data_IF_359424446806
#
_entry.id   IF_359424446806
#
_cell.length_a   1.000
_cell.length_b   1.000
_cell.length_c   1.000
_cell.angle_alpha   90.00
_cell.angle_beta   90.00
_cell.angle_gamma   90.00
#
_symmetry.space_group_name_H-M   'P 1'
#
loop_
_entity.id
_entity.type
_entity.pdbx_description
1 polymer ?
#
# COMPACT_ATOMS: atom_id res chain seq x y z
N UNK A 1 -28.38 -2.96 -5.31
CA UNK A 1 -27.28 -2.62 -5.93
C UNK A 1 -27.36 -1.50 -6.88
N UNK A 2 -26.67 -0.25 -6.18
CA UNK A 2 -25.82 0.64 -7.48
C UNK A 2 -25.01 0.28 -7.82
N UNK A 3 -24.55 -0.16 -9.48
CA UNK A 3 -23.35 -0.31 -9.71
C UNK A 3 -22.87 1.41 -9.61
N UNK A 4 -21.32 1.39 -9.06
CA UNK A 4 -21.15 3.18 -9.67
C UNK A 4 -20.53 3.26 -11.06
N UNK A 5 -21.15 3.92 -11.49
CA UNK A 5 -21.04 3.83 -13.25
C UNK A 5 -20.08 5.45 -12.91
N UNK A 6 -18.85 5.05 -13.01
CA UNK A 6 -17.64 6.33 -12.95
C UNK A 6 -17.82 6.98 -14.29
N UNK A 7 -18.41 8.29 -14.65
CA UNK A 7 -19.13 9.20 -15.88
C UNK A 7 -17.71 9.69 -16.10
N UNK A 8 -16.91 9.18 -17.79
CA UNK A 8 -15.66 9.83 -18.06
C UNK A 8 -16.04 11.26 -18.57
N UNK A 9 -17.49 12.21 -18.34
CA UNK A 9 -17.56 13.49 -18.28
C UNK A 9 -16.44 14.23 -16.94
N UNK A 10 -16.05 13.63 -16.21
CA UNK A 10 -15.21 13.86 -14.94
C UNK A 10 -13.84 15.01 -14.87
N UNK A 11 -13.01 14.00 -16.21
CA UNK A 11 -11.55 14.34 -16.37
C UNK A 11 -11.88 15.78 -17.11
N UNK A 12 -10.83 16.38 -16.72
CA UNK A 12 -10.23 17.90 -17.52
C UNK A 12 -10.36 17.23 -18.96
N UNK A 13 -10.35 18.76 -19.91
CA UNK A 13 -10.26 18.71 -21.22
C UNK A 13 -8.70 18.57 -20.98
N UNK A 14 -8.21 17.78 -22.52
CA UNK A 14 -6.83 17.70 -22.36
C UNK A 14 -6.32 16.76 -21.62
N UNK A 15 -6.99 16.26 -20.44
CA UNK A 15 -5.98 15.26 -19.43
C UNK A 15 -6.19 14.04 -20.10
N UNK A 16 -6.90 13.58 -21.08
CA UNK A 16 -7.27 12.32 -21.60
C UNK A 16 -5.70 12.16 -22.34
N UNK A 17 -5.13 13.07 -23.36
CA UNK A 17 -4.19 13.01 -24.65
C UNK A 17 -2.76 13.32 -23.05
N UNK A 18 -2.90 13.99 -22.32
CA UNK A 18 -1.70 13.90 -21.43
C UNK A 18 -1.21 12.74 -20.42
N UNK A 19 -2.61 11.80 -20.18
CA UNK A 19 -2.09 10.41 -19.52
C UNK A 19 -2.13 9.30 -20.92
N UNK A 20 -2.65 9.59 -22.15
CA UNK A 20 -2.06 8.92 -23.28
C UNK A 20 -0.39 8.57 -23.64
N UNK A 21 0.16 9.78 -23.21
CA UNK A 21 1.58 10.05 -23.25
C UNK A 21 1.87 8.96 -22.32
N UNK A 22 1.41 8.68 -21.13
CA UNK A 22 2.01 7.70 -20.16
C UNK A 22 2.05 6.33 -21.12
N UNK A 23 1.11 5.81 -21.96
CA UNK A 23 1.23 4.89 -21.83
C UNK A 23 2.13 4.58 -23.53
N UNK A 24 2.68 5.23 -23.61
CA UNK A 24 4.32 5.01 -24.69
C UNK A 24 5.41 3.94 -23.86
N UNK A 25 6.25 3.42 -24.51
CA UNK A 25 7.26 2.62 -23.77
C UNK A 25 8.20 3.42 -22.75
N UNK A 26 8.29 3.35 -21.80
CA UNK A 26 9.36 4.24 -20.99
C UNK A 26 10.41 5.48 -21.62
N UNK A 27 11.07 5.05 -22.68
CA UNK A 27 12.34 5.48 -23.01
C UNK A 27 11.69 6.81 -23.78
N UNK A 28 9.99 6.53 -23.85
CA UNK A 28 9.63 7.97 -24.39
C UNK A 28 8.03 8.22 -24.23
N UNK A 29 8.01 7.65 -22.73
CA UNK A 29 6.72 8.25 -21.83
C UNK A 29 6.97 9.24 -21.25
N UNK A 30 5.82 10.28 -20.99
CA UNK A 30 6.00 11.01 -20.21
C UNK A 30 5.12 10.82 -18.64
N UNK A 31 6.28 11.72 -17.23
CA UNK A 31 5.45 11.44 -16.29
C UNK A 31 3.85 11.31 -16.12
N UNK A 32 3.18 11.25 -15.25
CA UNK A 32 1.66 11.53 -14.59
C UNK A 32 1.86 13.06 -14.49
N UNK A 33 0.52 13.88 -15.52
CA UNK A 33 0.60 14.79 -15.23
C UNK A 33 0.37 15.75 -13.58
N UNK A 34 0.55 16.69 -13.76
CA UNK A 34 0.74 17.21 -12.55
C UNK A 34 -0.56 17.87 -11.63
N UNK A 35 -1.49 17.94 -12.05
CA UNK A 35 -2.87 18.23 -12.03
C UNK A 35 -3.46 16.77 -11.16
N UNK A 36 -3.05 15.34 -11.70
CA UNK A 36 -3.20 14.28 -10.66
C UNK A 36 -2.86 14.08 -10.00
N UNK A 37 -1.71 14.92 -9.20
CA UNK A 37 -1.31 15.39 -7.79
C UNK A 37 -2.03 16.12 -7.00
N UNK A 38 -2.81 17.51 -7.60
CA UNK A 38 -3.26 17.89 -7.16
C UNK A 38 -4.74 18.25 -6.97
N UNK A 39 -5.52 18.06 -7.79
CA UNK A 39 -6.89 18.58 -8.36
C UNK A 39 -8.27 17.35 -7.39
N UNK A 40 -8.50 17.98 -6.48
CA UNK A 40 -9.87 17.45 -5.66
C UNK A 40 -10.58 16.44 -6.37
N UNK A 41 -11.51 16.28 -7.97
CA UNK A 41 -11.98 15.79 -8.74
C UNK A 41 -11.55 14.94 -8.75
N UNK A 42 -9.77 14.59 -9.43
CA UNK A 42 -9.30 13.89 -10.10
C UNK A 42 -8.88 12.60 -9.27
N UNK A 43 -8.36 13.15 -7.84
CA UNK A 43 -9.07 12.75 -6.86
C UNK A 43 -9.93 11.92 -6.08
N UNK A 44 -11.05 12.57 -6.57
CA UNK A 44 -12.21 11.87 -6.35
C UNK A 44 -12.45 10.41 -7.22
N UNK A 45 -11.56 10.89 -8.64
CA UNK A 45 -12.07 9.79 -9.80
C UNK A 45 -11.18 8.46 -9.37
N UNK A 46 -9.43 8.93 -8.85
CA UNK A 46 -8.79 7.40 -8.63
C UNK A 46 -9.39 7.22 -7.09
N UNK A 47 -9.99 7.60 -6.29
CA UNK A 47 -11.04 6.68 -5.08
C UNK A 47 -11.76 5.92 -5.53
N UNK A 48 -12.69 6.29 -7.00
CA UNK A 48 -13.63 5.40 -7.54
C UNK A 48 -12.69 3.90 -8.53
N UNK A 49 -11.72 4.96 -9.22
CA UNK A 49 -10.82 3.73 -9.84
C UNK A 49 -9.99 3.09 -9.53
N UNK A 50 -9.07 3.52 -8.85
CA UNK A 50 -7.81 3.04 -8.59
C UNK A 50 -7.45 2.50 -7.08
N UNK A 51 -8.61 2.64 -6.11
CA UNK A 51 -9.11 2.20 -4.88
C UNK A 51 -9.87 1.38 -4.75
N UNK A 52 -11.35 1.47 -5.38
CA UNK A 52 -12.68 1.12 -5.56
C UNK A 52 -12.63 0.02 -6.46
N UNK A 53 -11.71 0.16 -7.42
CA UNK A 53 -12.03 -1.03 -8.33
C UNK A 53 -10.40 -2.49 -7.88
N UNK A 54 -10.86 -3.59 -7.94
CA UNK A 54 -9.73 -4.37 -8.05
C UNK A 54 -9.54 -4.81 -6.72
N UNK A 55 -7.91 -4.63 -6.42
CA UNK A 55 -7.85 -5.10 -5.03
C UNK A 55 -7.09 -4.21 -4.60
N UNK A 56 -7.19 -4.09 -2.94
CA UNK A 56 -6.05 -2.75 -2.29
C UNK A 56 -5.39 -4.25 -0.88
N UNK A 57 -4.17 -3.56 -1.29
CA UNK A 57 -3.40 -4.23 -0.41
C UNK A 57 -3.82 -3.11 1.07
N UNK A 58 -3.55 -4.14 2.64
CA UNK A 58 -4.16 -3.46 3.73
C UNK A 58 -3.09 -3.66 4.72
N UNK A 59 -2.07 -4.36 4.31
CA UNK A 59 -1.11 -4.54 5.71
C UNK A 59 -0.75 -6.17 5.43
N UNK A 60 0.64 -6.90 6.42
CA UNK A 60 0.64 -8.07 6.72
C UNK A 60 -0.49 -8.59 7.85
N UNK A 61 -0.73 -10.23 7.10
CA UNK A 61 -1.25 -11.01 8.13
C UNK A 61 -1.75 -11.07 9.56
N UNK A 62 0.10 -11.10 10.16
CA UNK A 62 0.24 -11.29 11.22
C UNK A 62 0.02 -9.60 12.21
N UNK A 63 -0.25 -8.60 11.50
CA UNK A 63 -1.23 -7.29 12.15
C UNK A 63 -2.59 -8.17 13.11
N UNK A 64 -2.88 -8.99 12.51
CA UNK A 64 -4.08 -9.57 13.24
C UNK A 64 -4.42 -10.76 13.95
N UNK A 65 -3.16 -11.26 14.98
CA UNK A 65 -3.51 -12.59 15.36
C UNK A 65 -4.09 -13.21 16.01
N UNK A 66 -4.82 -12.39 16.88
CA UNK A 66 -6.11 -13.06 17.88
C UNK A 66 -6.96 -12.94 17.59
N UNK A 67 -8.24 -13.53 17.84
CA UNK A 67 -9.61 -13.40 17.38
C UNK A 67 -10.23 -12.29 18.56
N UNK A 68 -10.73 -11.36 17.41
CA UNK A 68 -10.96 -9.73 18.44
C UNK A 68 -10.08 -8.86 17.60
N UNK A 69 -9.32 -8.53 17.04
CA UNK A 69 -7.93 -8.08 17.05
C UNK A 69 -9.29 -7.20 15.03
N UNK A 70 -8.84 -5.80 15.51
CA UNK A 70 -9.39 -5.18 14.24
C UNK A 70 -8.59 -3.96 13.77
N UNK A 71 -9.06 -3.31 12.87
CA UNK A 71 -8.46 -2.17 12.09
C UNK A 71 -9.33 -1.43 11.59
N UNK A 72 -9.62 -0.24 11.44
CA UNK A 72 -10.58 0.44 10.84
C UNK A 72 -9.29 1.41 10.30
N UNK A 73 -10.14 1.62 9.00
CA UNK A 73 -9.46 2.20 7.86
C UNK A 73 -10.17 2.72 6.44
N UNK A 74 -9.42 3.63 6.02
CA UNK A 74 -10.81 4.47 4.87
C UNK A 74 -9.56 3.68 3.98
N UNK A 75 -10.91 2.84 2.97
CA UNK A 75 -10.45 2.85 1.01
C UNK A 75 -11.04 3.41 0.33
N UNK A 76 -10.39 4.30 -0.51
CA UNK A 76 -11.05 5.27 -1.60
C UNK A 76 -12.73 6.01 -0.39
N UNK A 77 -12.14 6.66 0.20
CA UNK A 77 -13.21 7.02 0.91
C UNK A 77 -14.45 6.10 1.08
N UNK A 78 -14.43 5.13 1.48
CA UNK A 78 -15.20 4.06 2.52
C UNK A 78 -14.85 3.54 3.86
N UNK A 79 -15.22 3.86 4.64
CA UNK A 79 -15.12 4.13 5.74
C UNK A 79 -14.78 2.01 5.95
N UNK A 80 -13.74 1.24 6.14
CA UNK A 80 -13.78 -0.31 6.41
C UNK A 80 -13.50 -0.66 7.74
N UNK A 81 -13.32 -1.79 7.61
CA UNK A 81 -13.06 -2.35 9.59
C UNK A 81 -12.56 -4.10 8.31
N UNK A 82 -11.15 -4.30 9.43
CA UNK A 82 -10.90 -5.60 9.35
C UNK A 82 -10.70 -5.97 10.45
N UNK A 83 -11.25 -7.00 10.45
CA UNK A 83 -11.44 -7.84 11.91
C UNK A 83 -11.40 -9.57 11.78
N UNK A 84 -10.95 -10.05 12.78
CA UNK A 84 -10.39 -11.42 12.74
C UNK A 84 -11.11 -12.46 13.79
N UNK A 85 -12.36 -12.81 13.09
CA UNK A 85 -13.06 -13.48 13.81
C UNK A 85 -12.89 -14.77 14.13
N UNK A 86 -13.36 -16.00 14.56
CA UNK A 86 -13.20 -17.14 14.66
C UNK A 86 -12.38 -18.58 14.19
N UNK A 87 -12.72 -17.63 12.91
CA UNK A 87 -12.66 -18.73 11.36
C UNK A 87 -11.44 -17.55 10.80
N UNK A 88 -11.30 -16.63 10.49
CA UNK A 88 -10.78 -16.04 9.03
C UNK A 88 -10.85 -14.51 9.53
N UNK A 89 -10.03 -14.04 8.95
CA UNK A 89 -9.98 -12.36 8.80
C UNK A 89 -11.23 -11.86 7.75
N UNK A 90 -12.02 -11.00 8.09
CA UNK A 90 -12.89 -10.47 7.31
C UNK A 90 -12.80 -8.52 7.45
N UNK A 91 -13.39 -8.21 6.21
CA UNK A 91 -13.43 -6.98 6.00
C UNK A 91 -15.27 -6.15 6.13
N UNK A 92 -15.33 -5.40 6.92
CA UNK A 92 -16.93 -4.90 6.19
C UNK A 92 -16.95 -3.42 6.39
N UNK A 93 -18.15 -3.08 5.60
CA UNK A 93 -18.61 -1.03 5.62
C UNK A 93 -18.41 -1.54 7.40
N UNK A 94 -17.65 -0.43 7.46
CA UNK A 94 -17.29 0.31 9.15
C UNK A 94 -18.58 1.01 9.53
N UNK A 95 -19.54 1.20 8.94
CA UNK A 95 -20.82 1.63 8.70
C UNK A 95 -22.49 1.08 9.28
N UNK A 96 -22.86 1.39 10.51
CA UNK A 96 -24.30 1.02 10.89
C UNK A 96 -25.45 1.07 10.19
N UNK A 97 -25.84 -0.28 10.42
CA UNK A 97 -27.45 -0.31 9.41
C UNK A 97 -28.37 0.25 9.74
N UNK A 98 -28.28 0.80 10.99
CA UNK A 98 -29.20 1.56 11.69
C UNK A 98 -29.34 3.14 11.26
N UNK A 99 -28.20 3.80 11.56
CA UNK A 99 -28.05 5.51 10.71
C UNK A 99 -26.90 5.94 10.82
N UNK A 100 -26.17 5.12 9.74
CA UNK A 100 -24.84 5.07 8.99
C UNK A 100 -23.73 5.61 9.48
N UNK A 101 -23.78 5.87 11.19
CA UNK A 101 -22.47 5.76 12.18
C UNK A 101 -21.81 5.21 11.63
N UNK A 102 -20.17 5.65 11.86
CA UNK A 102 -19.16 4.58 12.05
C UNK A 102 -18.65 4.06 13.19
N UNK A 103 -18.61 2.80 13.15
CA UNK A 103 -19.02 1.72 14.30
C UNK A 103 -17.57 1.61 14.94
N UNK A 104 -16.40 1.52 14.57
CA UNK A 104 -14.90 1.19 15.07
C UNK A 104 -14.23 2.25 14.68
N UNK A 105 -13.31 2.47 15.92
CA UNK A 105 -12.22 3.56 15.09
C UNK A 105 -10.79 2.89 15.46
N UNK A 106 -9.77 3.38 15.01
CA UNK A 106 -8.14 2.52 15.04
C UNK A 106 -7.95 1.25 15.13
N UNK A 107 -7.11 0.53 16.02
CA UNK A 107 -7.04 -0.34 16.30
C UNK A 107 -7.31 -1.27 17.37
N UNK A 108 -7.47 -2.38 17.46
CA UNK A 108 -7.75 -2.64 19.04
C UNK A 108 -8.33 -4.38 18.74
N UNK A 109 -8.22 -4.49 19.78
CA UNK A 109 -9.37 -6.37 20.24
C UNK A 109 -10.60 -5.82 20.85
N UNK A 110 -11.44 -6.35 20.80
CA UNK A 110 -13.18 -6.60 20.63
C UNK A 110 -13.61 -7.78 20.58
N UNK A 111 -14.50 -8.32 21.41
CA UNK A 111 -15.50 -9.48 21.55
C UNK A 111 -16.47 -8.86 20.65
N UNK A 112 -17.42 -7.81 20.46
CA UNK A 112 -18.24 -7.36 19.45
C UNK A 112 -17.74 -6.51 19.42
N UNK A 113 -18.47 -5.73 17.69
CA UNK A 113 -18.33 -4.70 17.30
C UNK A 113 -19.55 -3.95 17.67
N UNK A 114 -19.62 -2.51 18.13
CA UNK A 114 -20.82 -1.72 18.63
C UNK A 114 -20.33 -0.79 18.44
N UNK A 115 -21.77 -0.12 17.59
CA UNK A 115 -22.05 1.30 17.33
C UNK A 115 -21.86 2.63 18.34
N UNK A 116 -21.15 2.97 18.43
CA UNK A 116 -21.54 4.45 19.82
C UNK A 116 -23.02 5.42 19.77
N UNK A 117 -23.69 4.96 18.71
CA UNK A 117 -24.60 6.19 18.50
C UNK A 117 -25.71 5.99 19.40
N UNK A 118 -26.21 4.50 18.93
CA UNK A 118 -27.44 3.94 19.99
C UNK A 118 -27.19 2.06 20.56
N UNK A 119 -25.54 2.20 20.49
CA UNK A 119 -25.43 0.80 20.52
C UNK A 119 -25.65 -0.94 19.96
N UNK A 120 -26.38 -0.32 18.77
CA UNK A 120 -26.54 -1.64 18.06
C UNK A 120 -24.88 -2.47 18.33
N UNK A 121 -25.23 -3.60 18.16
CA UNK A 121 -24.18 -4.62 18.41
C UNK A 121 -23.89 -5.77 17.32
N UNK A 122 -23.07 -5.94 17.06
CA UNK A 122 -22.46 -6.92 15.93
C UNK A 122 -22.00 -8.09 16.39
N UNK A 123 -21.90 -9.19 15.94
CA UNK A 123 -20.89 -10.20 15.70
C UNK A 123 -19.74 -9.75 15.51
N UNK A 124 -18.59 -10.71 15.44
CA UNK A 124 -17.18 -10.70 14.58
C UNK A 124 -17.55 -11.16 13.20
N UNK A 125 -18.28 -12.02 12.81
CA UNK A 125 -19.29 -12.81 11.51
C UNK A 125 -20.14 -11.24 10.79
N UNK A 126 -20.18 -10.11 11.62
CA UNK A 126 -20.82 -8.86 10.72
C UNK A 126 -22.64 -9.04 11.04
N UNK A 127 -22.81 -10.37 12.17
CA UNK A 127 -24.25 -10.68 12.34
C UNK A 127 -25.01 -9.41 13.38
N UNK A 128 -25.73 -8.76 12.81
CA UNK A 128 -26.62 -7.66 14.46
C UNK A 128 -27.03 -9.15 15.37
N UNK A 129 -26.56 -8.68 16.93
CA UNK A 129 -26.29 -9.22 17.81
C UNK A 129 -27.41 -8.80 18.68
N UNK A 130 -28.14 -7.19 19.12
CA UNK A 130 -28.72 -6.27 19.27
C UNK A 130 -28.70 -5.02 18.85
N UNK A 131 -30.12 -4.96 18.77
CA UNK A 131 -30.47 -3.57 18.79
C UNK A 131 -31.66 -2.85 19.68
N UNK A 132 -31.02 -2.13 20.65
CA UNK A 132 -32.01 -1.58 21.65
C UNK A 132 -33.53 -1.00 21.58
N UNK A 133 -34.42 -0.93 21.82
CA UNK A 133 -35.86 -0.40 21.90
C UNK A 133 -36.39 -0.56 20.41
N UNK A 134 -36.01 -1.69 20.07
CA UNK A 134 -36.39 -1.97 18.43
C UNK A 134 -37.70 -2.63 18.62
N UNK A 135 -38.51 -2.64 19.49
CA UNK A 135 -39.24 -4.26 19.92
C UNK A 135 -40.88 -3.75 19.50
N UNK A 136 -40.89 -2.54 19.32
CA UNK A 136 -41.87 -1.60 19.18
C UNK A 136 -42.38 -1.20 17.47
N UNK A 137 -41.39 -1.47 16.68
CA UNK A 137 -40.75 -1.08 15.28
C UNK A 137 -41.63 -2.18 14.30
N UNK A 138 -42.22 -2.11 13.73
CA UNK A 138 -42.84 -3.00 12.73
C UNK A 138 -41.91 -3.51 11.45
N UNK A 139 -41.93 -4.79 11.69
CA UNK A 139 -41.25 -5.75 10.39
C UNK A 139 -39.66 -5.94 10.28
N UNK A 140 -39.32 -5.68 11.98
CA UNK A 140 -37.49 -5.11 11.75
C UNK A 140 -37.50 -6.35 12.48
N UNK A 141 -36.72 -6.72 11.13
CA UNK A 141 -35.65 -8.09 10.99
C UNK A 141 -34.18 -8.29 11.26
N UNK A 142 -33.72 -8.31 12.57
CA UNK A 142 -32.70 -8.42 12.73
C UNK A 142 -31.29 -9.02 11.68
N UNK A 143 -31.72 -10.13 11.20
CA UNK A 143 -31.09 -10.96 10.10
C UNK A 143 -30.74 -10.35 9.14
N UNK A 144 -31.68 -9.41 8.67
CA UNK A 144 -31.77 -8.16 7.45
C UNK A 144 -30.48 -6.92 7.72
N UNK A 145 -30.22 -7.28 8.68
CA UNK A 145 -29.60 -5.69 9.47
C UNK A 145 -27.76 -5.51 9.70
N UNK A 146 -27.37 -7.03 8.84
CA UNK A 146 -25.57 -7.67 9.23
C UNK A 146 -25.37 -6.07 8.56
N UNK A 147 -23.58 -6.35 8.82
CA UNK A 147 -22.73 -5.67 7.92
C UNK A 147 -22.72 -6.21 6.56
N UNK A 148 -22.17 -5.01 5.46
CA UNK A 148 -22.03 -5.62 4.88
C UNK A 148 -20.61 -5.99 4.48
N UNK A 149 -20.36 -7.33 4.14
CA UNK A 149 -19.05 -7.92 3.87
C UNK A 149 -18.29 -7.29 2.53
N UNK A 150 -17.28 -7.23 2.76
CA UNK A 150 -16.18 -7.29 1.26
C UNK A 150 -15.08 -8.19 0.96
N UNK A 151 -14.98 -8.21 0.14
CA UNK A 151 -14.15 -9.05 -0.71
C UNK A 151 -12.41 -8.82 0.28
N UNK A 152 -12.14 -10.05 0.78
CA UNK A 152 -10.92 -10.01 1.28
C UNK A 152 -10.20 -11.89 1.23
N UNK A 153 -8.85 -11.51 1.21
CA UNK A 153 -8.12 -12.52 0.64
C UNK A 153 -6.73 -12.59 1.66
N UNK A 154 -6.05 -13.31 2.41
CA UNK A 154 -4.86 -13.43 2.55
C UNK A 154 -4.06 -13.77 1.13
N UNK A 155 -2.85 -13.75 0.89
CA UNK A 155 -2.01 -13.99 0.35
C UNK A 155 -0.59 -13.72 0.20
N UNK A 156 0.20 -14.64 -0.02
CA UNK A 156 1.89 -14.27 0.28
C UNK A 156 2.59 -13.52 1.79
N UNK A 157 1.59 -13.88 2.54
CA UNK A 157 1.59 -12.73 3.87
C UNK A 157 0.99 -11.24 3.79
N UNK A 158 0.34 -11.22 3.09
CA UNK A 158 -0.27 -9.86 2.98
C UNK A 158 -1.81 -10.04 2.53
N UNK A 159 -2.60 -8.74 3.27
CA UNK A 159 -3.99 -8.63 3.06
C UNK A 159 -4.31 -8.16 2.31
N UNK A 160 -5.32 -8.42 1.69
CA UNK A 160 -6.17 -8.22 0.10
C UNK A 160 -7.77 -7.47 0.47
N UNK A 161 -7.97 -6.13 0.19
CA UNK A 161 -9.43 -5.91 0.63
C UNK A 161 -9.97 -5.47 -1.04
N UNK A 162 -10.99 -6.04 -1.40
CA UNK A 162 -12.06 -5.47 -2.45
C UNK A 162 -13.16 -5.06 -2.50
N UNK A 163 -13.88 -3.53 -2.34
CA UNK A 163 -15.07 -3.12 -2.49
C UNK A 163 -16.00 -3.71 -3.52
N UNK A 164 -15.75 -4.28 -4.81
CA UNK A 164 -16.36 -4.90 -5.95
C UNK A 164 -16.83 -6.03 -5.09
N UNK A 165 -18.52 -5.70 -5.80
CA UNK A 165 -18.73 -6.97 -5.60
C UNK A 165 -18.53 -8.57 -5.98
N UNK A 166 -17.92 -8.17 -7.25
CA UNK A 166 -17.40 -9.57 -8.20
C UNK A 166 -15.97 -8.86 -8.30
N UNK A 167 -14.69 -8.46 -7.98
CA UNK A 167 -13.62 -8.64 -7.93
C UNK A 167 -12.83 -9.61 -9.14
N UNK A 168 -11.69 -9.58 -9.60
CA UNK A 168 -11.22 -10.23 -10.48
C UNK A 168 -10.57 -11.52 -9.35
N UNK A 169 -10.29 -12.52 -9.66
CA UNK A 169 -8.75 -13.55 -8.94
C UNK A 169 -7.63 -12.87 -8.31
N UNK A 170 -7.84 -13.37 -7.15
CA UNK A 170 -6.58 -12.71 -6.89
C UNK A 170 -4.98 -12.69 -7.38
N UNK A 171 -5.07 -14.18 -8.20
CA UNK A 171 -3.91 -14.71 -8.42
C UNK A 171 -3.44 -13.72 -10.01
N UNK A 172 -4.79 -13.35 -10.58
CA UNK A 172 -4.97 -13.14 -12.15
C UNK A 172 -4.51 -11.56 -11.43
N UNK A 173 -4.92 -11.10 -10.51
CA UNK A 173 -5.04 -9.52 -10.03
C UNK A 173 -3.33 -9.32 -9.36
N UNK A 174 -2.66 -10.25 -9.01
CA UNK A 174 -1.01 -10.74 -8.48
C UNK A 174 -0.10 -11.08 -9.67
N UNK A 175 -0.89 -11.76 -10.56
CA UNK A 175 0.22 -12.32 -11.91
C UNK A 175 1.55 -13.13 -10.91
N UNK A 176 2.64 -12.19 -11.22
CA UNK A 176 3.90 -13.31 -11.49
C UNK A 176 4.22 -12.63 -10.02
N UNK A 177 3.39 -12.27 -9.12
CA UNK A 177 4.62 -11.27 -8.10
C UNK A 177 4.62 -12.95 -7.01
N UNK A 178 3.87 -13.76 -7.02
CA UNK A 178 4.38 -14.82 -6.44
C UNK A 178 5.56 -15.82 -6.71
N UNK A 179 5.88 -15.72 -8.12
CA UNK A 179 6.98 -16.81 -8.76
C UNK A 179 8.29 -15.58 -8.47
N UNK A 180 7.89 -14.20 -8.36
CA UNK A 180 9.44 -13.44 -8.20
C UNK A 180 9.91 -13.20 -6.92
N UNK A 181 8.92 -13.52 -6.17
CA UNK A 181 9.30 -13.29 -4.55
C UNK A 181 9.51 -14.76 -3.87
N UNK A 182 9.32 -15.30 -4.64
CA UNK A 182 9.35 -17.28 -4.23
C UNK A 182 10.61 -17.62 -3.41
N UNK A 183 11.61 -17.12 -3.62
CA UNK A 183 12.68 -17.21 -2.38
C UNK A 183 12.97 -16.48 -1.10
N UNK A 184 12.21 -15.61 -1.16
CA UNK A 184 11.90 -14.62 -0.01
C UNK A 184 11.00 -15.33 0.77
N UNK A 185 10.36 -16.11 0.70
CA UNK A 185 9.15 -16.94 1.51
C UNK A 185 8.19 -16.16 2.71
N UNK A 186 7.87 -14.85 1.52
CA UNK A 186 7.08 -13.49 2.10
C UNK A 186 6.28 -13.91 2.96
N UNK A 187 5.34 -14.74 3.23
CA UNK A 187 4.47 -15.46 3.94
C UNK A 187 4.85 -15.94 5.54
N UNK A 188 6.11 -16.50 5.39
CA UNK A 188 6.91 -16.60 6.45
C UNK A 188 7.47 -16.15 7.80
N UNK A 189 7.56 -14.33 7.25
CA UNK A 189 8.58 -13.50 7.54
C UNK A 189 7.65 -12.63 9.09
N UNK A 190 8.44 -12.04 9.80
CA UNK A 190 7.20 -11.72 10.91
C UNK A 190 7.57 -10.14 10.87
N UNK A 191 6.62 -9.92 11.33
CA UNK A 191 6.71 -8.03 11.60
C UNK A 191 7.21 -7.95 12.98
N UNK A 192 8.56 -6.93 12.83
CA UNK A 192 8.93 -6.82 14.26
C UNK A 192 9.31 -5.05 14.40
N UNK A 193 8.59 -4.16 13.75
CA UNK A 193 8.17 -2.94 13.51
C UNK A 193 7.20 -2.60 12.60
N UNK A 194 6.45 -1.66 13.05
CA UNK A 194 4.95 -0.79 11.91
C UNK A 194 5.35 0.36 13.03
N UNK A 195 5.09 1.63 11.74
CA UNK A 195 5.10 3.02 12.31
C UNK A 195 4.61 3.73 11.55
N UNK A 196 2.91 4.42 11.83
CA UNK A 196 2.24 5.00 11.31
C UNK A 196 3.00 6.81 10.70
N UNK A 197 2.60 7.30 10.06
CA UNK A 197 3.09 8.83 9.65
C UNK A 197 2.01 9.13 8.64
N UNK A 198 2.37 10.64 8.30
CA UNK A 198 2.14 11.65 7.20
C UNK A 198 2.54 12.45 6.60
N UNK A 199 2.36 12.58 5.38
CA UNK A 199 3.54 13.25 4.63
C UNK A 199 2.56 14.40 3.69
N UNK A 200 2.72 15.67 3.85
CA UNK A 200 2.28 16.58 3.13
C UNK A 200 2.47 16.17 1.39
N UNK A 201 2.58 15.33 0.94
CA UNK A 201 2.09 15.42 -0.47
C UNK A 201 1.57 14.68 -1.00
N UNK A 202 1.02 14.34 -2.21
CA UNK A 202 0.43 13.60 -2.84
C UNK A 202 0.80 11.84 -2.80
N UNK A 203 0.07 10.83 -2.05
CA UNK A 203 0.08 9.29 -2.34
C UNK A 203 1.02 8.99 -2.86
N UNK A 204 0.85 8.86 -4.81
CA UNK A 204 1.48 8.62 -5.47
C UNK A 204 3.41 9.53 -5.55
N UNK A 205 3.41 10.50 -4.97
CA UNK A 205 4.68 10.89 -5.07
C UNK A 205 5.66 9.93 -4.05
N UNK A 206 5.07 9.69 -2.97
CA UNK A 206 5.58 8.90 -2.07
C UNK A 206 5.92 7.95 -2.44
N UNK A 207 4.68 6.93 -2.83
CA UNK A 207 5.14 5.88 -3.67
C UNK A 207 6.28 5.71 -4.93
N UNK A 208 6.42 6.90 -5.30
CA UNK A 208 7.45 6.78 -6.56
C UNK A 208 8.67 7.33 -6.26
N UNK A 209 8.91 7.97 -4.89
CA UNK A 209 10.29 7.76 -4.48
C UNK A 209 10.51 6.65 -3.88
N UNK A 210 10.01 6.03 -3.28
CA UNK A 210 10.26 4.25 -2.69
C UNK A 210 10.70 3.42 -4.06
N UNK A 211 10.73 3.83 -5.34
CA UNK A 211 10.54 3.16 -6.56
C UNK A 211 11.50 3.40 -7.89
N UNK A 212 12.60 4.16 -7.12
CA UNK A 212 13.08 4.78 -8.24
C UNK A 212 14.62 5.19 -7.65
N UNK A 213 15.89 4.71 -8.48
CA UNK A 213 17.23 5.45 -7.88
C UNK A 213 17.85 6.63 -8.12
N UNK A 214 16.61 7.74 -9.30
CA UNK A 214 17.56 8.72 -9.35
C UNK A 214 17.48 9.92 -8.39
N UNK A 215 17.14 9.73 -7.45
CA UNK A 215 16.95 10.71 -6.55
C UNK A 215 18.59 10.22 -5.80
N UNK A 216 18.69 9.10 -5.38
CA UNK A 216 19.63 8.18 -3.73
C UNK A 216 20.50 9.09 -4.29
N UNK A 217 21.56 9.43 -5.06
CA UNK A 217 23.09 10.23 -5.06
C UNK A 217 23.00 12.02 -4.62
N UNK A 218 21.49 12.26 -4.45
CA UNK A 218 21.65 13.74 -4.37
C UNK A 218 20.35 14.44 -2.94
N UNK A 219 19.94 13.17 -2.57
CA UNK A 219 19.21 13.25 -1.55
C UNK A 219 19.72 12.49 -0.36
N UNK A 220 20.22 11.55 -0.37
CA UNK A 220 20.84 10.68 0.52
C UNK A 220 22.73 10.21 0.65
N UNK A 221 22.92 11.55 0.34
CA UNK A 221 24.72 11.85 0.00
C UNK A 221 24.97 11.42 1.61
N UNK A 222 25.71 9.75 1.83
CA UNK A 222 26.76 9.72 2.67
C UNK A 222 25.79 8.78 4.00
N UNK A 223 24.65 8.69 3.30
CA UNK A 223 23.51 7.80 4.49
C UNK A 223 23.52 6.58 3.52
N UNK A 224 22.82 6.26 2.40
CA UNK A 224 22.93 5.36 1.66
C UNK A 224 23.29 5.10 -0.07
N UNK A 225 23.75 5.93 -0.08
CA UNK A 225 24.16 6.23 -1.53
C UNK A 225 24.84 5.47 -2.15
N UNK A 226 25.81 5.32 -1.37
CA UNK A 226 26.96 4.48 -1.90
C UNK A 226 26.72 3.13 -2.06
N UNK A 227 25.46 2.29 -1.13
CA UNK A 227 24.74 0.87 -1.36
C UNK A 227 24.45 0.56 -2.49
N UNK A 228 23.84 1.35 -3.27
CA UNK A 228 23.14 0.65 -4.29
C UNK A 228 24.22 1.08 -5.81
N UNK A 229 24.18 -0.16 -6.47
CA UNK A 229 24.50 0.23 -8.07
C UNK A 229 23.21 0.69 -8.88
N UNK A 230 23.69 0.84 -9.85
CA UNK A 230 22.35 0.90 -10.75
C UNK A 230 21.12 -0.06 -10.96
N UNK A 231 20.22 0.01 -10.81
CA UNK A 231 19.16 -0.70 -11.12
C UNK A 231 19.51 -1.88 -12.42
N UNK A 232 19.02 -3.08 -12.53
CA UNK A 232 18.75 -3.71 -13.59
C UNK A 232 17.68 -3.13 -14.66
N UNK A 233 17.74 -3.51 -16.42
CA UNK A 233 16.29 -3.35 -16.69
C UNK A 233 15.02 -4.28 -15.67
N UNK A 234 13.99 -3.24 -16.01
CA UNK A 234 12.20 -3.64 -15.45
C UNK A 234 12.18 -4.71 -16.35
N UNK A 235 11.74 -5.83 -14.94
CA UNK A 235 11.61 -7.36 -14.81
C UNK A 235 9.47 -7.01 -15.60
N UNK A 236 9.78 -7.18 -16.88
CA UNK A 236 8.29 -8.11 -17.85
C UNK A 236 7.58 -8.62 -16.84
N UNK A 237 6.75 -8.20 -16.29
CA UNK A 237 5.61 -9.03 -15.34
C UNK A 237 4.06 -8.84 -15.60
N UNK A 238 3.64 -9.87 -15.86
CA UNK A 238 2.14 -9.63 -15.62
C UNK A 238 1.24 -9.13 -14.38
N UNK A 239 0.73 -8.93 -14.19
CA UNK A 239 -0.54 -8.68 -12.54
C UNK A 239 -0.19 -6.94 -12.52
N UNK A 240 -1.19 -6.38 -11.51
CA UNK A 240 -1.32 -5.26 -11.12
C UNK A 240 0.25 -4.87 -9.71
N UNK A 241 1.20 -5.17 -10.73
CA UNK A 241 2.50 -4.60 -10.14
C UNK A 241 4.03 -4.06 -10.98
N UNK A 242 4.42 -3.29 -10.27
CA UNK A 242 6.15 -3.06 -11.10
C UNK A 242 6.85 -3.74 -10.49
N UNK A 243 8.19 -4.34 -10.87
CA UNK A 243 9.44 -4.75 -9.98
C UNK A 243 10.57 -4.61 -10.71
N UNK A 244 11.74 -4.31 -10.18
CA UNK A 244 13.16 -4.53 -10.57
C UNK A 244 13.95 -4.92 -9.61
N UNK A 245 15.16 -5.41 -9.58
CA UNK A 245 16.26 -5.62 -9.11
C UNK A 245 17.66 -4.67 -9.22
N UNK A 246 17.96 -4.41 -8.03
CA UNK A 246 19.67 -4.00 -7.91
C UNK A 246 20.43 -4.64 -7.09
N UNK A 247 22.27 -4.85 -7.44
CA UNK A 247 23.03 -5.07 -6.69
C UNK A 247 23.70 -4.05 -5.48
N UNK A 248 23.93 -4.44 -4.19
CA UNK A 248 24.09 -3.43 -3.16
C UNK A 248 25.82 -3.70 -3.05
N UNK A 249 26.06 -2.92 -2.81
CA UNK A 249 27.41 -3.03 -2.24
C UNK A 249 27.25 -3.35 -0.24
N UNK A 250 26.65 -4.51 0.55
CA UNK A 250 26.52 -5.05 1.42
C UNK A 250 25.02 -5.04 1.26
N UNK A 251 24.47 -4.19 2.60
CA UNK A 251 22.63 -4.99 2.59
C UNK A 251 22.53 -3.38 2.44
N UNK A 252 20.90 -3.61 1.51
CA UNK A 252 20.60 -2.52 1.43
C UNK A 252 19.33 -1.71 2.81
N UNK A 253 19.54 -2.88 3.95
CA UNK A 253 18.77 -2.51 4.86
C UNK A 253 19.86 -1.76 6.26
N UNK A 254 20.61 -1.42 5.74
CA UNK A 254 21.37 -0.92 6.90
C UNK A 254 22.20 0.51 6.50
N UNK A 255 22.24 1.45 7.27
CA UNK A 255 23.32 2.45 6.81
C UNK A 255 24.60 2.55 6.51
N UNK A 256 25.18 2.86 5.54
CA UNK A 256 26.93 3.01 5.25
C UNK A 256 27.64 2.67 6.55
N UNK A 257 27.57 3.03 7.47
CA UNK A 257 28.49 3.04 8.78
C UNK A 257 27.77 2.10 9.52
N UNK A 258 26.85 1.19 9.26
CA UNK A 258 26.40 0.47 10.17
C UNK A 258 26.62 -1.41 9.91
N UNK A 259 27.20 -1.54 8.25
CA UNK A 259 27.08 -2.43 7.38
C UNK A 259 27.30 -3.42 8.19
N UNK A 260 28.87 -3.51 9.18
CA UNK A 260 29.32 -4.42 9.67
C UNK A 260 28.38 -5.33 10.96
N UNK A 261 26.91 -4.71 11.14
CA UNK A 261 25.83 -5.12 11.78
C UNK A 261 25.10 -6.09 11.03
N UNK A 262 25.21 -6.35 10.32
CA UNK A 262 23.87 -6.88 8.74
C UNK A 262 23.69 -8.53 9.95
N UNK A 263 22.30 -9.05 9.99
CA UNK A 263 21.71 -10.17 10.29
C UNK A 263 22.88 -11.23 9.11
N UNK A 264 22.30 -12.81 9.45
CA UNK A 264 22.86 -13.58 8.25
C UNK A 264 21.81 -13.34 7.50
N UNK A 265 22.27 -13.38 5.82
CA UNK A 265 21.94 -13.81 4.46
C UNK A 265 20.63 -14.71 4.80
N UNK A 266 19.23 -14.78 4.37
CA UNK A 266 17.91 -15.41 4.30
C UNK A 266 18.25 -16.43 3.30
N UNK A 267 18.37 -18.07 4.25
CA UNK A 267 18.01 -19.23 3.37
C UNK A 267 17.77 -19.24 2.02
N UNK A 268 17.41 -19.61 1.12
CA UNK A 268 17.24 -19.92 -0.01
C UNK A 268 17.58 -18.97 -1.32
N UNK A 269 17.99 -17.83 -0.68
CA UNK A 269 18.40 -17.11 -1.74
C UNK A 269 19.61 -17.32 -2.39
N UNK A 270 19.53 -17.02 -3.84
CA UNK A 270 20.42 -17.31 -5.15
C UNK A 270 21.74 -16.26 -4.77
N UNK A 271 23.13 -16.79 -5.30
CA UNK A 271 24.12 -15.77 -4.58
C UNK A 271 23.83 -14.26 -5.87
N UNK A 272 22.80 -13.89 -6.36
CA UNK A 272 22.76 -12.77 -6.93
C UNK A 272 21.58 -12.27 -5.87
N UNK A 273 20.44 -12.94 -5.20
CA UNK A 273 19.67 -12.41 -4.37
C UNK A 273 20.12 -11.64 -3.36
N UNK A 274 21.00 -13.00 -2.71
CA UNK A 274 21.77 -12.54 -1.27
C UNK A 274 22.72 -10.64 -1.51
N UNK A 275 23.22 -9.99 -2.95
CA UNK A 275 23.31 -9.07 -3.16
C UNK A 275 22.64 -8.11 -2.97
N UNK A 276 22.11 -7.98 -3.30
CA UNK A 276 20.59 -7.02 -3.56
C UNK A 276 19.54 -6.71 -3.02
N UNK A 277 18.81 -6.22 -3.45
CA UNK A 277 17.18 -5.15 -3.01
C UNK A 277 16.33 -6.15 -4.50
N UNK A 278 15.47 -6.56 -4.05
CA UNK A 278 14.27 -6.03 -5.22
C UNK A 278 13.34 -5.08 -4.52
N UNK A 279 12.89 -4.27 -5.29
CA UNK A 279 11.91 -3.02 -5.24
C UNK A 279 10.84 -3.38 -5.98
N UNK A 280 9.64 -3.54 -5.40
CA UNK A 280 7.91 -4.28 -5.86
C UNK A 280 6.69 -3.14 -5.57
N UNK A 281 6.23 -2.62 -6.51
CA UNK A 281 5.54 -1.67 -6.30
C UNK A 281 3.78 -2.62 -6.41
N UNK A 282 3.11 -2.92 -5.47
CA UNK A 282 1.48 -3.47 -5.43
C UNK A 282 0.66 -2.85 -5.99
N UNK A 283 0.48 -2.38 -6.69
CA UNK A 283 -0.43 -1.51 -6.82
C UNK A 283 -1.79 -1.54 -6.41
N UNK A 284 -2.16 -0.38 -5.97
CA UNK A 284 -2.29 1.14 -5.74
C UNK A 284 -1.10 1.15 -4.57
N UNK A 285 -1.28 0.52 -3.48
CA UNK A 285 -1.36 0.96 -2.12
C UNK A 285 0.21 0.61 -1.64
N UNK A 286 0.98 -0.52 -1.99
CA UNK A 286 2.12 -1.30 -1.11
C UNK A 286 3.02 -1.35 -1.76
N UNK A 287 4.16 -0.75 -1.42
CA UNK A 287 5.38 -1.03 -1.77
C UNK A 287 6.90 -1.26 -1.00
N UNK A 288 7.18 -2.22 -1.81
CA UNK A 288 8.02 -3.55 -1.09
C UNK A 288 9.37 -3.65 -1.33
N UNK A 289 10.22 -3.73 -0.58
CA UNK A 289 11.75 -4.36 -0.48
C UNK A 289 12.11 -5.51 -0.22
N UNK A 290 12.74 -6.21 -0.54
CA UNK A 290 12.77 -7.70 -0.28
C UNK A 290 14.84 -7.83 -0.59
N UNK A 291 15.41 -7.30 0.67
CA UNK A 291 16.55 -7.66 0.48
C UNK A 291 17.19 -9.25 1.13
N UNK A 292 18.48 -8.81 1.62
CA UNK A 292 19.29 -10.38 1.43
C UNK A 292 18.33 -10.81 3.23
N UNK A 293 18.50 -9.97 4.24
CA UNK A 293 18.50 -10.36 5.24
C UNK A 293 16.71 -10.39 5.62
N UNK A 294 16.05 -9.59 5.16
CA UNK A 294 14.83 -9.49 5.42
C UNK A 294 13.79 -8.35 4.44
N UNK A 295 12.62 -8.01 4.75
CA UNK A 295 11.84 -7.07 4.24
C UNK A 295 11.20 -5.78 4.56
N UNK A 296 11.44 -5.01 3.67
CA UNK A 296 10.57 -3.30 4.29
C UNK A 296 9.82 -3.41 3.58
N UNK A 297 8.66 -2.43 3.46
CA UNK A 297 7.40 -1.87 2.90
C UNK A 297 7.19 -0.93 3.46
N UNK A 298 6.59 -0.35 2.84
CA UNK A 298 5.55 1.38 3.01
C UNK A 298 4.03 0.54 2.35
N UNK A 299 2.80 1.35 3.36
CA UNK A 299 1.32 1.08 3.14
C UNK A 299 1.13 2.56 2.56
N UNK A 300 0.64 3.13 1.23
CA UNK A 300 0.73 4.24 1.15
C UNK A 300 -0.79 4.69 0.89
N UNK A 301 -1.10 5.31 1.84
CA UNK A 301 -2.97 5.80 1.45
C UNK A 301 -3.35 7.24 1.28
N UNK A 302 -4.04 7.74 0.35
CA UNK A 302 -4.40 9.20 0.02
C UNK A 302 -4.85 9.72 1.60
N UNK A 303 -4.76 10.59 1.78
CA UNK A 303 -5.48 11.33 2.87
C UNK A 303 -5.77 13.06 2.36
N UNK A 304 -6.45 12.82 0.70
CA UNK A 304 -6.78 14.10 0.32
C UNK A 304 -5.51 14.15 -0.76
N UNK A 305 -5.96 14.96 -1.71
CA UNK A 305 -4.92 14.91 -3.04
C UNK A 305 -3.51 15.67 -2.83
N UNK A 306 -3.39 16.14 -1.87
CA UNK A 306 -1.53 16.33 -1.22
C UNK A 306 -1.10 16.42 -0.54
N UNK A 307 -2.39 14.87 0.65
CA UNK A 307 -1.38 14.48 1.88
C UNK A 307 -1.70 12.95 1.55
N UNK A 308 -0.75 12.06 2.44
CA UNK A 308 -1.07 10.65 2.68
C UNK A 308 -0.75 10.28 3.96
N UNK A 309 -1.04 9.07 3.65
CA UNK A 309 -0.82 8.47 5.25
C UNK A 309 -0.09 7.11 5.16
N UNK A 310 1.11 7.04 5.67
CA UNK A 310 1.71 6.15 5.32
C UNK A 310 2.20 5.12 6.51
N UNK A 311 2.44 3.46 6.32
CA UNK A 311 2.33 2.81 7.40
C UNK A 311 3.81 1.93 6.92
N UNK A 312 4.79 2.27 8.05
CA UNK A 312 6.26 1.87 7.64
C UNK A 312 6.11 0.33 8.32
N UNK A 313 6.73 -1.13 7.79
CA UNK A 313 7.11 -2.27 7.89
C UNK A 313 8.07 -2.68 7.52
N UNK A 314 8.50 -3.45 8.68
CA UNK A 314 10.26 -4.04 8.58
C UNK A 314 10.08 -5.76 9.49
N UNK A 315 10.28 -6.74 8.60
CA UNK A 315 9.86 -7.82 8.63
C UNK A 315 11.05 -8.56 8.22
N UNK A 316 11.48 -9.71 9.26
CA UNK A 316 12.20 -10.67 9.65
C UNK A 316 11.96 -11.95 9.24
N UNK A 317 12.83 -13.17 9.31
CA UNK A 317 12.56 -14.55 9.41
C UNK A 317 12.57 -15.00 10.86
N UNK A 318 11.89 -15.81 11.17
CA UNK A 318 11.72 -16.31 12.35
C UNK A 318 12.73 -16.70 13.37
N UNK A 319 13.92 -17.29 12.60
CA UNK A 319 15.20 -17.89 12.93
C UNK A 319 15.72 -16.23 13.82
N UNK A 320 16.23 -15.28 12.47
CA UNK A 320 16.62 -14.28 12.48
C UNK A 320 15.84 -13.30 13.85
N UNK A 321 14.89 -13.52 14.32
CA UNK A 321 13.26 -13.30 15.24
C UNK A 321 14.09 -13.38 16.58
N UNK A 322 14.59 -14.78 16.68
CA UNK A 322 14.54 -15.77 17.60
C UNK A 322 16.23 -15.71 18.24
N UNK A 323 16.67 -14.85 17.32
CA UNK A 323 18.08 -14.80 17.80
C UNK A 323 18.74 -13.66 19.30
N UNK A 324 19.55 -14.28 19.92
CA UNK A 324 19.85 -13.42 20.75
C UNK A 324 20.69 -12.45 20.67
N UNK A 325 19.69 -10.95 21.04
CA UNK A 325 20.64 -9.95 20.70
C UNK A 325 19.87 -9.40 19.20
N UNK A 326 18.60 -10.02 19.10
CA UNK A 326 17.73 -9.30 17.83
C UNK A 326 17.51 -8.22 17.84
N UNK A 327 17.11 -7.54 19.01
CA UNK A 327 16.60 -5.94 19.24
C UNK A 327 17.47 -4.89 19.11
N UNK A 328 18.70 -5.12 19.71
CA UNK A 328 20.01 -4.55 19.31
C UNK A 328 20.32 -4.35 18.25
N UNK A 329 20.34 -4.91 17.02
CA UNK A 329 20.44 -4.80 15.78
C UNK A 329 19.78 -4.35 14.90
N UNK A 330 18.51 -5.16 15.30
CA UNK A 330 17.23 -4.16 14.50
C UNK A 330 16.89 -2.66 14.61
N UNK A 331 17.04 -2.53 16.08
CA UNK A 331 17.45 -0.82 15.88
C UNK A 331 18.01 -0.32 14.64
N UNK A 332 18.99 -0.31 14.32
CA UNK A 332 19.87 -0.66 13.56
C UNK A 332 19.28 -0.27 12.01
N UNK A 333 18.56 -1.01 11.73
CA UNK A 333 17.43 -1.74 10.72
C UNK A 333 16.22 -0.46 10.51
N UNK A 334 16.04 -0.37 11.74
CA UNK A 334 14.58 0.79 12.14
C UNK A 334 15.09 2.32 11.97
N UNK A 335 16.17 2.70 12.47
CA UNK A 335 17.26 3.61 12.61
C UNK A 335 17.05 4.12 10.65
N UNK A 336 17.69 3.06 9.86
CA UNK A 336 18.24 3.39 8.48
C UNK A 336 17.06 3.87 7.70
N UNK A 337 16.04 2.80 7.86
CA UNK A 337 14.71 3.49 7.46
C UNK A 337 13.85 4.58 7.89
N UNK A 338 14.01 5.18 9.27
CA UNK A 338 13.82 6.29 9.54
C UNK A 338 15.17 7.76 8.93
N UNK A 339 16.05 7.28 9.03
CA UNK A 339 17.04 8.09 8.72
C UNK A 339 16.56 8.99 6.73
N UNK A 340 16.19 7.27 6.21
CA UNK A 340 15.99 7.61 4.47
C UNK A 340 14.26 8.17 4.56
N UNK A 341 13.73 8.03 5.52
CA UNK A 341 12.67 9.35 4.70
C UNK A 341 12.25 10.61 5.70
N UNK A 342 12.95 10.24 6.21
CA UNK A 342 13.51 12.12 7.01
C UNK A 342 13.79 13.19 5.87
N UNK A 343 14.95 12.12 5.08
CA UNK A 343 15.52 12.60 3.86
C UNK A 343 14.98 13.53 2.66
N UNK A 344 13.85 12.47 2.33
CA UNK A 344 12.35 11.83 1.54
C UNK A 344 11.42 13.21 1.79
N UNK A 345 11.26 13.34 2.60
CA UNK A 345 10.06 14.31 3.11
C UNK A 345 10.23 15.05 2.37
N UNK A 346 11.04 16.41 2.74
CA UNK A 346 11.54 17.58 2.52
C UNK A 346 11.02 17.78 0.75
N UNK A 347 12.32 16.99 0.27
CA UNK A 347 11.71 16.76 -1.11
C UNK A 347 10.04 16.53 -1.94
N UNK A 348 9.51 15.42 -1.49
CA UNK A 348 8.38 15.11 -1.63
C UNK A 348 7.82 16.53 -1.39
N UNK A 349 7.51 17.21 -0.08
CA UNK A 349 7.09 18.55 0.21
C UNK A 349 7.32 19.79 -0.87
N UNK A 350 8.15 19.84 -1.28
CA UNK A 350 8.55 20.93 -2.48
C UNK A 350 8.25 20.00 -3.55
N UNK A 351 8.71 19.19 -4.33
CA UNK A 351 8.00 18.56 -5.30
C UNK A 351 6.16 18.59 -5.29
N UNK A 352 5.54 18.46 -4.08
CA UNK A 352 4.39 18.63 -4.51
C UNK A 352 3.37 20.06 -4.21
N UNK A 353 4.48 20.70 -3.84
CA UNK A 353 4.44 22.55 -4.21
C UNK A 353 4.43 23.09 -5.35
N UNK A 354 5.70 22.54 -5.82
CA UNK A 354 6.04 22.59 -7.37
C UNK A 354 4.80 22.23 -8.64
N UNK A 355 3.98 20.90 -8.44
CA UNK A 355 3.16 20.49 -8.88
C UNK A 355 1.73 21.45 -9.12
N UNK A 356 1.74 22.51 -7.78
CA UNK A 356 0.41 23.18 -7.63
C UNK A 356 1.20 24.13 -8.39
N UNK A 357 2.33 24.50 -9.07
CA UNK A 357 2.40 26.01 -10.36
C UNK A 357 1.27 25.76 -11.76
N UNK A 358 1.11 26.63 -12.07
CA UNK A 358 0.48 26.99 -13.38
C UNK A 358 1.70 26.63 -14.48
N UNK A 359 2.40 26.29 -14.13
CA UNK A 359 4.19 26.05 -15.28
C UNK A 359 4.75 24.87 -15.15
N UNK A 360 4.18 24.30 -14.02
CA UNK A 360 4.23 22.36 -14.05
C UNK A 360 3.61 21.76 -15.25
N UNK A 361 4.54 20.94 -15.66
CA UNK A 361 4.54 20.54 -17.15
C UNK A 361 5.34 18.63 -16.70
N UNK A 362 4.43 17.94 -17.82
CA UNK A 362 4.77 16.74 -17.65
C UNK A 362 6.38 16.57 -17.96
N UNK A 363 7.10 15.93 -17.21
CA UNK A 363 8.61 14.99 -17.53
C UNK A 363 8.69 14.11 -18.33
N UNK A 364 9.82 13.37 -18.36
CA UNK A 364 10.52 12.49 -19.04
C UNK A 364 10.86 11.50 -17.73
N UNK A 365 10.49 10.24 -18.10
CA UNK A 365 12.01 9.18 -16.81
C UNK A 365 12.84 8.64 -17.52
N UNK A 366 13.88 8.64 -16.20
CA UNK A 366 15.52 8.46 -16.33
C UNK A 366 15.07 6.82 -16.45
N UNK A 367 16.22 6.22 -17.18
CA UNK A 367 16.49 4.77 -17.04
C UNK A 367 16.41 4.35 -15.33
N UNK A 368 16.63 4.88 -14.45
CA UNK A 368 17.11 4.89 -13.05
C UNK A 368 15.41 4.94 -12.16
N UNK A 369 14.21 4.79 -13.19
CA UNK A 369 12.74 5.41 -12.70
C UNK A 369 12.01 4.27 -13.47
N UNK A 370 12.15 2.40 -13.16
CA UNK A 370 11.47 1.78 -14.06
C UNK A 370 9.92 1.45 -13.50
N UNK A 371 9.76 1.13 -12.19
CA UNK A 371 8.86 1.22 -11.35
C UNK A 371 7.65 2.55 -11.80
N UNK A 372 8.45 3.57 -11.61
CA UNK A 372 7.52 4.71 -11.60
C UNK A 372 6.89 4.82 -12.96
N UNK A 373 7.55 4.59 -14.32
CA UNK A 373 7.10 4.31 -15.35
C UNK A 373 5.99 3.25 -15.68
N UNK A 374 6.40 2.22 -14.98
CA UNK A 374 5.28 0.76 -15.60
C UNK A 374 3.78 1.19 -14.51
N UNK A 375 4.15 2.15 -13.34
CA UNK A 375 3.01 2.50 -12.56
C UNK A 375 2.11 3.79 -13.37
N UNK A 376 2.84 4.83 -13.94
CA UNK A 376 2.33 5.95 -14.69
C UNK A 376 1.11 5.00 -15.73
N UNK A 377 1.78 4.26 -16.36
CA UNK A 377 1.52 3.35 -17.49
C UNK A 377 -0.38 2.61 -16.79
N UNK A 378 -0.08 1.99 -15.84
CA UNK A 378 -1.10 1.66 -15.24
C UNK A 378 -2.12 2.65 -14.81
N UNK A 379 -1.73 3.47 -14.08
CA UNK A 379 -2.48 4.43 -13.47
C UNK A 379 -3.53 5.38 -14.65
N UNK A 380 -2.93 5.43 -16.17
CA UNK A 380 -3.25 5.89 -16.75
C UNK A 380 -3.98 5.33 -17.47
N UNK A 381 -4.09 3.98 -17.78
CA UNK A 381 -4.88 2.59 -17.79
C UNK A 381 -6.04 2.76 -17.34
N UNK A 382 -6.12 3.15 -16.15
CA UNK A 382 -6.59 3.07 -15.09
C UNK A 382 -8.37 4.43 -15.59
N UNK A 383 -7.52 4.95 -15.03
CA UNK A 383 -8.24 6.54 -15.49
C UNK A 383 -9.16 6.74 -16.76
N UNK A 384 -8.46 6.16 -17.64
CA UNK A 384 -8.67 6.51 -19.43
C UNK A 384 -9.78 5.46 -19.54
N UNK A 385 -9.92 3.67 -18.87
CA UNK A 385 -10.99 3.39 -18.94
C UNK A 385 -11.95 3.87 -18.10
N UNK A 386 -12.17 4.48 -17.12
CA UNK A 386 -13.09 5.01 -16.48
C UNK A 386 -13.86 6.11 -17.48
N UNK A 387 -13.67 6.59 -18.33
CA UNK A 387 -14.33 7.52 -19.18
C UNK A 387 -14.63 6.66 -20.48
#
# INVERSE_FOLDING_TARGET
MGTLTVNASRLPSGLAEDLASCLLPAASASTVPAVCYTDPDIHQVERDTVFRQGWVGVGRFDRWPDVGDFSAMDLGGVPVVVVRDADRLRAFANTCSHRSSQIMTGDGNCSRMRCPFHFWTYALDGRLLGAPSMQRTDDFDRDSHGLHEFNLVERYGFVFVSLEASPPPIDEWLGDFGEVHEAWGLADLVTTHRREFTVECNWKGFAEVFNEYYHLPYVHPGSIDSTYDDPDEPDVVAGAFATHFGTTQGTGGLLESEQHMAFPVMSGLSEREAKGVRYSWLFPSMVIATGAEGMWMYEVYPDGPDRCRCVQVVCFPPETVAAAGFSDVAESYYERFDVAISEDIPVLEQQQLGMRSPFARQGRFSYLEPNVARFATWYAERLLSAG
#
